data_IF_130486437326
#
_entry.id   IF_130486437326
#
_cell.length_a   1.000
_cell.length_b   1.000
_cell.length_c   1.000
_cell.angle_alpha   90.00
_cell.angle_beta   90.00
_cell.angle_gamma   90.00
#
_symmetry.space_group_name_H-M   'P 1'
#
loop_
_entity.id
_entity.type
_entity.pdbx_description
1 polymer ?
#
# COMPACT_ATOMS: atom_id res chain seq x y z
N UNK A 1 28.50 -9.86 27.93
CA UNK A 1 27.63 -9.39 28.21
C UNK A 1 26.71 -9.67 26.53
N UNK A 2 25.47 -10.39 26.59
CA UNK A 2 24.94 -10.70 25.60
C UNK A 2 23.38 -9.74 25.43
N UNK A 3 23.30 -8.68 24.89
CA UNK A 3 22.41 -7.96 25.00
C UNK A 3 20.61 -8.94 24.49
N UNK A 4 20.20 -8.88 25.30
CA UNK A 4 18.64 -9.59 25.66
C UNK A 4 17.94 -9.05 24.43
N UNK A 5 17.12 -10.43 24.27
CA UNK A 5 15.79 -10.76 23.43
C UNK A 5 14.54 -9.67 23.62
N UNK A 6 14.04 -9.53 22.89
CA UNK A 6 12.98 -8.87 24.28
C UNK A 6 11.46 -9.99 23.95
N UNK A 7 11.33 -10.29 25.28
CA UNK A 7 9.58 -11.07 25.59
C UNK A 7 8.89 -10.86 24.62
N UNK A 8 7.88 -11.47 23.41
CA UNK A 8 6.86 -11.65 23.00
C UNK A 8 5.88 -11.97 24.29
N UNK A 9 5.39 -11.07 24.97
CA UNK A 9 3.84 -11.50 25.56
C UNK A 9 2.67 -11.74 24.66
N UNK A 10 2.41 -12.30 24.85
CA UNK A 10 0.56 -12.99 24.84
C UNK A 10 -0.29 -12.42 24.09
N UNK A 11 -0.27 -12.64 23.13
CA UNK A 11 -1.47 -11.79 21.86
C UNK A 11 -2.74 -12.00 22.38
N UNK A 12 -4.01 -11.44 23.08
CA UNK A 12 -4.91 -10.74 23.34
C UNK A 12 -5.71 -11.10 21.95
N UNK A 13 -7.03 -10.85 21.71
CA UNK A 13 -7.22 -10.84 20.64
C UNK A 13 -7.89 -9.43 20.46
N UNK A 14 -6.94 -8.45 20.25
CA UNK A 14 -6.96 -7.07 19.90
C UNK A 14 -6.19 -6.36 18.78
N UNK A 15 -6.61 -6.18 18.28
CA UNK A 15 -6.13 -5.52 17.07
C UNK A 15 -4.78 -4.86 16.79
N UNK A 16 -3.78 -4.98 16.31
CA UNK A 16 -2.30 -4.49 16.46
C UNK A 16 -2.46 -2.85 15.97
N UNK A 17 -1.80 -1.86 16.85
CA UNK A 17 -2.19 -0.51 16.15
C UNK A 17 -0.85 -0.09 15.64
N UNK A 18 -0.90 0.38 14.09
CA UNK A 18 0.17 0.49 13.64
C UNK A 18 -0.12 2.21 13.03
N UNK A 19 1.13 2.37 14.34
CA UNK A 19 1.12 4.56 14.66
C UNK A 19 1.98 4.85 13.25
N UNK A 20 1.46 5.91 13.16
CA UNK A 20 2.65 6.64 11.73
C UNK A 20 1.60 5.97 10.48
N UNK A 21 0.92 5.06 10.46
CA UNK A 21 0.81 5.09 9.04
C UNK A 21 -0.23 5.29 8.47
N UNK A 22 -0.54 5.57 7.15
CA UNK A 22 -2.02 5.53 6.33
C UNK A 22 -2.58 4.19 5.69
N UNK A 23 -4.02 4.21 6.04
CA UNK A 23 -4.94 2.94 5.08
C UNK A 23 -5.83 3.47 4.37
N UNK A 24 -6.23 3.48 3.33
CA UNK A 24 -6.42 3.58 2.01
C UNK A 24 -6.65 2.66 0.98
N UNK A 25 -7.84 2.72 0.17
CA UNK A 25 -8.51 1.74 -0.38
C UNK A 25 -8.54 2.21 -1.81
N UNK A 26 -7.85 1.84 -2.83
CA UNK A 26 -7.51 1.99 -4.07
C UNK A 26 -8.85 1.80 -4.50
N UNK A 27 -9.78 2.09 -5.20
CA UNK A 27 -10.95 1.78 -5.90
C UNK A 27 -10.22 1.71 -7.19
N UNK A 28 -10.59 1.01 -8.43
CA UNK A 28 -10.27 0.57 -9.75
C UNK A 28 -10.49 2.05 -10.92
N UNK A 29 -10.00 2.52 -11.53
CA UNK A 29 -10.84 3.63 -11.97
C UNK A 29 -11.87 3.45 -13.03
N UNK A 30 -11.59 2.92 -14.15
CA UNK A 30 -12.99 1.88 -14.45
C UNK A 30 -13.44 0.52 -15.12
N UNK A 31 -14.22 -0.12 -14.60
CA UNK A 31 -14.24 -1.34 -15.45
C UNK A 31 -13.98 -1.26 -16.60
N UNK A 32 -12.97 -2.11 -17.42
CA UNK A 32 -13.41 -1.94 -18.85
C UNK A 32 -14.43 -3.08 -19.06
N UNK A 33 -15.66 -2.42 -20.02
CA UNK A 33 -16.89 -3.06 -20.19
C UNK A 33 -16.61 -4.48 -20.89
N UNK A 34 -14.69 -4.91 -21.63
CA UNK A 34 -14.88 -5.76 -22.47
C UNK A 34 -13.90 -7.11 -22.04
N UNK A 35 -13.62 -7.50 -20.94
CA UNK A 35 -12.54 -8.17 -20.05
C UNK A 35 -13.70 -8.93 -18.84
N UNK A 36 -15.14 -8.69 -18.66
CA UNK A 36 -15.81 -9.56 -18.11
C UNK A 36 -15.53 -9.73 -16.30
N UNK A 37 -14.14 -8.81 -16.00
CA UNK A 37 -13.84 -9.36 -15.03
C UNK A 37 -14.49 -8.18 -13.80
N UNK A 38 -15.22 -8.66 -12.13
CA UNK A 38 -15.23 -7.62 -11.53
C UNK A 38 -13.99 -6.72 -11.13
N UNK A 39 -14.52 -5.52 -11.31
CA UNK A 39 -13.87 -4.24 -10.38
C UNK A 39 -13.13 -5.32 -9.11
N UNK A 40 -11.65 -5.08 -8.52
CA UNK A 40 -11.07 -5.43 -7.42
C UNK A 40 -10.74 -4.04 -6.94
N UNK A 41 -11.54 -3.39 -6.06
CA UNK A 41 -10.15 -2.18 -5.16
C UNK A 41 -9.02 -3.01 -4.03
N UNK A 42 -8.21 -2.54 -3.54
CA UNK A 42 -7.08 -2.83 -3.47
C UNK A 42 -6.89 -1.94 -1.82
N UNK A 43 -6.91 -2.66 -0.93
CA UNK A 43 -6.34 -1.95 0.09
C UNK A 43 -4.80 -1.87 0.53
N UNK A 44 -4.34 -0.91 0.48
CA UNK A 44 -3.14 -0.30 0.71
C UNK A 44 -2.80 0.31 2.27
N UNK A 45 -1.58 -0.27 2.50
CA UNK A 45 -1.24 0.27 4.15
C UNK A 45 0.05 0.71 3.67
N UNK A 46 0.39 2.60 3.62
CA UNK A 46 0.90 3.40 3.25
C UNK A 46 1.82 3.54 4.74
N UNK A 47 3.37 3.41 4.93
CA UNK A 47 4.36 2.81 5.87
C UNK A 47 5.10 3.97 5.46
N UNK A 48 6.22 4.64 7.07
CA UNK A 48 7.28 5.46 6.23
C UNK A 48 7.66 6.30 7.72
N UNK A 49 8.75 6.71 7.29
CA UNK A 49 8.79 7.70 8.41
C UNK A 49 8.13 9.32 9.00
N UNK A 50 8.03 9.90 10.27
CA UNK A 50 7.10 10.92 10.11
C UNK A 50 7.94 11.63 9.16
N UNK A 51 6.84 12.87 8.47
CA UNK A 51 7.24 13.86 7.59
C UNK A 51 7.64 13.25 5.84
N UNK A 52 7.56 11.72 5.72
CA UNK A 52 7.77 11.50 4.42
C UNK A 52 6.38 11.72 3.59
N UNK A 53 5.35 12.39 3.67
CA UNK A 53 4.09 12.76 2.89
C UNK A 53 2.85 12.13 2.79
N UNK A 54 3.06 10.73 3.84
CA UNK A 54 2.24 9.80 3.85
C UNK A 54 0.49 10.60 3.76
N UNK A 55 0.13 11.43 4.53
CA UNK A 55 -0.80 12.26 4.77
C UNK A 55 -1.04 13.36 3.30
N UNK A 56 -0.20 13.40 2.89
CA UNK A 56 -0.18 14.79 1.70
C UNK A 56 -0.73 13.49 0.83
N UNK A 57 0.12 12.23 0.55
CA UNK A 57 -0.16 10.86 -0.54
C UNK A 57 -1.23 10.60 -0.44
N UNK A 58 -2.29 10.66 1.06
CA UNK A 58 -3.48 10.07 0.99
C UNK A 58 -4.37 11.44 0.85
N UNK A 59 -4.02 12.39 0.91
CA UNK A 59 -4.78 13.67 0.25
C UNK A 59 -5.04 13.34 -1.40
N UNK A 60 -4.02 13.56 -2.04
CA UNK A 60 -3.71 13.23 -3.41
C UNK A 60 -4.70 11.61 -4.02
N UNK A 61 -4.63 10.38 -3.42
CA UNK A 61 -5.47 9.62 -3.66
C UNK A 61 -6.86 9.81 -3.47
N UNK A 62 -7.09 10.77 -2.46
CA UNK A 62 -8.56 10.67 -2.07
C UNK A 62 -8.93 11.74 -2.93
N UNK A 63 -8.12 12.54 -3.43
CA UNK A 63 -9.11 13.75 -4.91
C UNK A 63 -9.00 13.22 -6.04
N UNK A 64 -8.65 11.64 -6.19
CA UNK A 64 -8.69 10.92 -7.35
C UNK A 64 -9.85 9.91 -7.73
N UNK A 65 -10.40 10.15 -6.20
CA UNK A 65 -11.66 8.74 -6.42
C UNK A 65 -11.42 7.86 -5.26
N UNK A 66 -9.99 7.33 -5.07
CA UNK A 66 -9.85 6.57 -3.84
C UNK A 66 -10.23 7.05 -2.47
N UNK A 67 -10.92 6.10 -1.25
CA UNK A 67 -11.09 5.95 0.29
C UNK A 67 -10.49 6.09 0.90
N UNK A 68 -10.18 6.87 1.95
CA UNK A 68 -9.48 6.56 3.68
C UNK A 68 -10.19 5.86 3.87
N UNK A 69 -9.35 4.29 5.09
CA UNK A 69 -9.81 4.26 5.58
C UNK A 69 -9.42 4.39 7.28
N UNK A 70 -7.91 5.07 7.39
CA UNK A 70 -7.73 5.31 8.44
C UNK A 70 -6.19 6.32 8.27
N UNK A 71 -5.93 7.55 9.06
CA UNK A 71 -4.25 8.33 9.15
C UNK A 71 -4.16 8.31 10.52
N UNK A 72 -2.69 8.33 10.56
CA UNK A 72 -2.17 8.03 11.54
C UNK A 72 -2.12 6.91 12.67
N UNK A 73 -3.54 6.26 12.71
CA UNK A 73 -3.42 4.56 13.82
C UNK A 73 -4.35 3.79 13.23
N UNK A 74 -4.22 3.41 12.05
CA UNK A 74 -4.70 1.79 11.09
C UNK A 74 -4.50 0.63 12.66
N UNK A 75 -5.75 0.22 12.52
CA UNK A 75 -5.79 -0.97 13.41
C UNK A 75 -6.16 -2.53 12.85
N UNK A 76 -5.08 -3.50 12.63
CA UNK A 76 -5.34 -4.34 11.69
C UNK A 76 -5.49 -5.29 12.76
N UNK A 77 -6.89 -6.13 12.02
CA UNK A 77 -6.58 -7.47 13.15
C UNK A 77 -7.13 -8.69 11.71
N UNK A 78 -7.02 -9.63 12.56
CA UNK A 78 -7.82 -11.19 11.61
C UNK A 78 -8.92 -11.10 11.58
N UNK A 79 -9.81 -11.42 10.33
CA UNK A 79 -10.76 -12.15 10.18
C UNK A 79 -10.85 -13.21 10.38
N UNK A 80 -12.13 -14.04 10.57
CA UNK A 80 -12.78 -15.79 10.90
C UNK A 80 -11.95 -15.96 9.49
N UNK A 81 -11.87 -15.38 8.14
CA UNK A 81 -11.52 -16.18 7.12
C UNK A 81 -10.07 -16.07 6.58
N UNK A 82 -9.07 -15.60 7.95
CA UNK A 82 -7.68 -15.02 7.88
C UNK A 82 -7.05 -13.79 7.24
N UNK A 83 -8.25 -13.27 6.32
CA UNK A 83 -7.66 -12.23 6.36
C UNK A 83 -7.33 -11.06 6.97
N UNK A 84 -6.29 -10.22 6.68
CA UNK A 84 -5.61 -9.15 7.77
C UNK A 84 -6.75 -7.74 7.35
N UNK A 85 -7.89 -7.47 8.38
CA UNK A 85 -8.61 -6.17 8.19
C UNK A 85 -8.10 -5.30 8.75
N UNK A 86 -7.98 -3.82 7.81
CA UNK A 86 -7.56 -3.05 8.57
C UNK A 86 -8.96 -2.17 9.08
N UNK A 87 -8.72 -0.99 10.22
CA UNK A 87 -10.19 -0.66 10.40
C UNK A 87 -9.19 0.66 11.25
N UNK A 88 -10.36 1.66 11.82
CA UNK A 88 -9.80 2.91 12.04
C UNK A 88 -10.46 3.60 13.54
N UNK A 89 -9.83 4.12 14.71
CA UNK A 89 -10.04 3.94 15.72
C UNK A 89 -11.62 5.19 15.59
N UNK A 90 -12.40 4.78 16.25
CA UNK A 90 -14.01 5.76 16.46
C UNK A 90 -13.25 7.35 16.59
N UNK A 91 -12.29 7.59 17.58
CA UNK A 91 -11.89 9.37 17.32
C UNK A 91 -11.38 10.03 16.12
N UNK A 92 -10.69 8.97 15.42
CA UNK A 92 -10.05 9.85 14.51
C UNK A 92 -10.88 9.21 12.91
N UNK A 93 -11.65 8.72 13.21
CA UNK A 93 -12.67 8.57 12.02
C UNK A 93 -12.65 9.93 10.63
N UNK A 94 -12.99 9.86 9.90
CA UNK A 94 -13.40 11.14 9.05
C UNK A 94 -12.17 12.14 8.79
N UNK A 95 -11.27 12.20 9.89
CA UNK A 95 -9.85 13.09 9.81
C UNK A 95 -9.23 12.32 9.27
N UNK A 96 -8.01 13.65 8.54
CA UNK A 96 -6.98 13.73 8.05
C UNK A 96 -6.05 14.50 8.35
N UNK A 97 -4.86 14.57 9.07
CA UNK A 97 -4.03 15.48 9.48
C UNK A 97 -3.03 15.80 8.28
N UNK A 98 -2.60 17.20 7.59
CA UNK A 98 -2.08 17.42 6.38
C UNK A 98 -1.49 18.58 7.04
N UNK A 99 -0.06 18.76 7.15
CA UNK A 99 0.62 19.49 7.47
C UNK A 99 0.30 20.84 6.51
N UNK A 100 0.71 22.06 7.11
CA UNK A 100 0.19 23.30 6.09
C UNK A 100 -0.95 23.67 6.14
N UNK A 101 -1.66 22.61 6.08
CA UNK A 101 -3.78 22.66 6.14
C UNK A 101 -4.32 22.16 7.23
N UNK A 102 -3.66 21.56 8.27
CA UNK A 102 -3.85 21.58 9.51
C UNK A 102 -5.06 20.20 9.60
N UNK A 103 -5.79 19.90 10.31
CA UNK A 103 -6.92 18.62 10.66
C UNK A 103 -7.67 18.44 9.74
N UNK A 104 -8.32 17.87 8.40
CA UNK A 104 -9.24 18.05 7.05
C UNK A 104 -10.71 16.97 7.89
N UNK A 105 -11.73 17.59 7.45
CA UNK A 105 -12.53 16.35 7.46
C UNK A 105 -13.24 16.03 6.16
N UNK A 106 -12.46 14.48 5.76
CA UNK A 106 -13.01 14.19 4.31
C UNK A 106 -14.15 14.09 4.31
N UNK A 107 -15.02 13.41 4.67
CA UNK A 107 -16.38 13.38 4.70
C UNK A 107 -16.93 14.74 4.35
N UNK A 108 -16.72 15.53 4.58
CA UNK A 108 -17.15 16.88 4.46
C UNK A 108 -16.86 16.97 3.78
N UNK A 109 -15.36 17.05 3.21
CA UNK A 109 -14.91 17.15 2.22
C UNK A 109 -15.11 16.66 0.72
N UNK A 110 -14.96 15.66 0.58
CA UNK A 110 -15.07 14.48 -0.50
C UNK A 110 -16.26 13.84 -0.57
N UNK A 111 -17.24 13.94 0.37
CA UNK A 111 -18.16 13.19 0.71
C UNK A 111 -18.05 11.66 1.15
N UNK A 112 -19.40 11.01 1.50
CA UNK A 112 -19.15 9.49 2.09
C UNK A 112 -18.46 8.64 1.55
N UNK A 113 -18.42 8.44 0.03
CA UNK A 113 -17.63 7.75 -1.05
C UNK A 113 -15.83 7.36 -0.94
N UNK A 114 -15.96 8.74 -0.47
CA UNK A 114 -14.28 8.89 -0.01
C UNK A 114 -13.58 8.28 1.48
N UNK A 115 -14.39 7.40 2.03
CA UNK A 115 -14.18 7.07 3.17
C UNK A 115 -14.90 5.34 3.30
N UNK A 116 -14.40 4.52 3.86
CA UNK A 116 -14.39 3.24 3.86
C UNK A 116 -14.31 3.12 5.28
N UNK A 117 -14.78 2.39 6.22
CA UNK A 117 -15.25 1.95 7.30
C UNK A 117 -13.94 0.43 7.95
N UNK A 118 -13.72 0.10 6.54
CA UNK A 118 -12.86 -1.30 7.25
C UNK A 118 -12.36 -2.15 5.34
N UNK A 119 -11.18 -2.11 5.22
CA UNK A 119 -11.07 -3.24 4.40
C UNK A 119 -9.76 -4.49 4.58
N UNK A 120 -9.99 -5.10 3.90
CA UNK A 120 -8.60 -6.03 3.75
C UNK A 120 -7.33 -5.47 3.34
N UNK A 121 -6.23 -6.02 3.99
CA UNK A 121 -4.96 -5.51 3.68
C UNK A 121 -4.24 -5.97 2.19
N UNK A 122 -3.94 -6.17 0.95
CA UNK A 122 -3.91 -6.58 0.24
C UNK A 122 -1.67 -6.31 0.17
N UNK A 123 -1.54 -4.67 -0.05
CA UNK A 123 -0.35 -4.44 -0.16
C UNK A 123 0.20 -3.00 0.85
N UNK A 124 1.31 -3.30 0.92
CA UNK A 124 2.62 -2.44 1.84
C UNK A 124 3.17 -1.36 1.00
N UNK A 125 3.12 -0.34 1.02
CA UNK A 125 3.66 0.71 0.75
C UNK A 125 4.26 1.36 1.56
N UNK A 126 6.04 1.17 1.44
CA UNK A 126 6.64 1.38 2.74
C UNK A 126 7.79 3.12 2.14
N UNK A 127 7.45 4.22 2.27
CA UNK A 127 7.90 5.33 1.90
C UNK A 127 9.25 5.19 2.50
N UNK A 128 10.34 5.28 1.98
CA UNK A 128 11.89 5.48 2.23
C UNK A 128 12.63 7.05 1.82
N UNK A 129 13.35 7.12 2.42
CA UNK A 129 14.38 8.24 2.17
C UNK A 129 15.19 8.07 0.61
N UNK A 130 15.32 8.71 -0.22
CA UNK A 130 16.29 8.52 -1.27
C UNK A 130 17.62 7.94 -0.66
N UNK A 131 17.60 6.61 -1.44
CA UNK A 131 19.14 6.18 -0.92
C UNK A 131 20.44 6.81 -1.94
N UNK A 132 21.82 7.38 -1.30
CA UNK A 132 22.60 7.54 -2.46
C UNK A 132 23.07 6.84 -3.60
N UNK A 133 22.87 5.26 -3.57
CA UNK A 133 23.01 4.59 -4.23
C UNK A 133 21.92 3.63 -4.28
N UNK A 134 21.12 3.11 -5.32
CA UNK A 134 20.26 1.80 -5.53
C UNK A 134 20.92 1.02 -6.57
N UNK A 135 20.81 -0.23 -5.90
CA UNK A 135 21.17 -1.48 -6.63
C UNK A 135 21.11 -1.18 -8.29
N UNK A 136 21.63 -1.78 -9.52
CA UNK A 136 20.67 -1.64 -10.70
C UNK A 136 19.77 -2.82 -10.83
N UNK A 137 20.06 -3.58 -10.31
CA UNK A 137 18.86 -4.56 -10.18
C UNK A 137 17.39 -4.27 -9.57
N UNK A 138 17.05 -3.30 -8.65
CA UNK A 138 16.31 -2.69 -8.23
C UNK A 138 15.91 -1.63 -9.69
N UNK A 139 16.34 -1.28 -10.89
CA UNK A 139 15.96 -0.65 -11.46
C UNK A 139 15.25 -1.10 -12.21
N UNK A 140 15.49 -2.37 -12.83
CA UNK A 140 14.17 -3.62 -13.74
C UNK A 140 13.29 -4.01 -12.91
N UNK A 141 13.33 -4.40 -11.43
CA UNK A 141 12.00 -5.06 -10.75
C UNK A 141 11.70 -4.63 -9.58
N UNK A 142 12.18 -3.63 -8.86
CA UNK A 142 11.76 -2.37 -8.32
C UNK A 142 11.94 -3.13 -6.90
N UNK A 143 12.21 -2.90 -5.97
CA UNK A 143 12.47 -3.51 -4.42
C UNK A 143 10.60 -3.70 -3.49
N UNK A 144 10.40 -4.74 -4.27
CA UNK A 144 9.32 -5.62 -3.31
C UNK A 144 10.03 -6.45 -2.34
N UNK A 145 9.26 -6.54 -1.63
CA UNK A 145 9.76 -8.01 -0.14
C UNK A 145 8.44 -8.12 0.04
N UNK A 146 8.46 -8.79 1.82
CA UNK A 146 7.03 -9.58 2.15
C UNK A 146 7.53 -8.93 3.79
N UNK A 147 6.20 -8.31 4.13
CA UNK A 147 6.42 -8.19 5.89
C UNK A 147 5.29 -8.89 6.20
N UNK A 148 5.73 -9.72 7.36
CA UNK A 148 4.75 -10.40 8.50
C UNK A 148 3.85 -9.09 8.76
N UNK A 149 2.66 -9.25 9.32
CA UNK A 149 1.86 -8.49 10.04
C UNK A 149 0.85 -9.27 10.35
N UNK A 150 0.42 -9.83 12.23
CA UNK A 150 -0.27 -10.55 12.69
C UNK A 150 -0.23 -12.37 12.21
N UNK A 151 1.35 -12.45 11.80
CA UNK A 151 1.47 -13.96 11.39
C UNK A 151 1.16 -14.19 9.25
N UNK A 152 0.73 -13.14 8.75
CA UNK A 152 -0.24 -13.07 7.49
C UNK A 152 1.32 -12.31 6.41
N UNK A 153 1.60 -12.87 5.85
CA UNK A 153 3.21 -12.53 4.58
C UNK A 153 2.08 -11.25 3.85
N UNK A 154 2.29 -10.33 3.97
CA UNK A 154 2.22 -9.17 3.27
C UNK A 154 3.03 -8.61 1.78
N UNK A 155 2.75 -8.44 0.84
CA UNK A 155 3.32 -8.05 -0.07
C UNK A 155 3.82 -6.49 0.01
N UNK A 156 5.20 -6.36 0.04
CA UNK A 156 5.79 -4.48 0.64
C UNK A 156 6.56 -4.23 -1.11
N UNK A 157 6.17 -3.12 -1.05
CA UNK A 157 7.33 -2.20 -2.25
C UNK A 157 7.58 -0.95 -1.36
N UNK A 158 8.99 -1.09 -1.54
CA UNK A 158 9.94 0.06 -0.50
C UNK A 158 9.89 1.27 -1.97
N UNK A 159 9.26 2.64 -1.65
CA UNK A 159 9.39 3.29 -2.68
C UNK A 159 9.78 4.79 -2.01
N UNK A 160 10.77 5.24 -2.86
CA UNK A 160 11.86 5.96 -2.40
C UNK A 160 11.13 7.50 -2.58
N UNK A 161 10.96 8.29 -1.99
CA UNK A 161 10.61 9.74 -2.07
C UNK A 161 11.48 10.54 -2.65
N UNK A 162 11.25 11.31 -3.89
CA UNK A 162 11.88 12.59 -4.22
C UNK A 162 10.47 13.41 -4.81
N UNK A 163 11.20 15.30 -4.22
CA UNK A 163 10.95 15.79 -5.05
C UNK A 163 10.16 15.86 -6.30
N UNK A 164 9.14 16.69 -6.85
CA UNK A 164 9.01 16.54 -8.02
C UNK A 164 8.36 15.13 -8.44
N UNK A 165 8.19 13.79 -7.75
CA UNK A 165 7.86 12.86 -8.14
C UNK A 165 6.01 12.92 -7.63
N UNK A 166 5.37 12.63 -8.87
CA UNK A 166 3.95 11.74 -8.39
C UNK A 166 3.46 10.77 -7.81
N UNK A 167 4.07 10.54 -6.46
CA UNK A 167 3.98 9.35 -5.63
C UNK A 167 2.37 8.73 -5.55
N UNK A 168 1.20 9.14 -5.98
CA UNK A 168 0.06 9.10 -6.01
C UNK A 168 0.11 8.01 -7.36
N UNK A 169 0.42 8.50 -8.48
CA UNK A 169 0.51 8.01 -9.53
C UNK A 169 1.63 6.83 -9.25
N UNK A 170 2.65 6.82 -8.79
CA UNK A 170 3.23 5.64 -8.54
C UNK A 170 2.74 4.19 -7.58
N UNK A 171 1.95 4.95 -6.49
CA UNK A 171 1.08 4.44 -5.71
C UNK A 171 0.02 3.33 -6.58
N UNK A 172 -0.97 4.23 -7.12
CA UNK A 172 -1.53 3.53 -7.79
C UNK A 172 -1.17 2.37 -9.40
N UNK A 173 0.01 2.51 -9.98
CA UNK A 173 1.01 1.91 -10.85
C UNK A 173 0.94 0.50 -10.06
N UNK A 174 1.47 0.72 -8.67
CA UNK A 174 2.18 -0.34 -7.84
C UNK A 174 1.17 -1.19 -7.43
N UNK A 175 0.09 -0.67 -7.20
CA UNK A 175 -0.96 -1.34 -6.63
C UNK A 175 -1.67 -1.81 -8.22
N UNK A 176 -2.06 -1.28 -9.34
CA UNK A 176 -2.04 -2.44 -10.39
C UNK A 176 -1.32 -2.75 -11.16
N UNK A 177 -0.54 -3.26 -10.78
CA UNK A 177 1.28 -4.15 -11.03
C UNK A 177 0.97 -5.67 -10.33
N UNK A 178 0.59 -5.22 -8.83
CA UNK A 178 0.64 -6.53 -7.79
C UNK A 178 -0.71 -7.12 -8.32
N UNK A 179 -2.02 -6.22 -8.70
CA UNK A 179 -3.37 -7.17 -9.13
C UNK A 179 -2.96 -7.74 -10.36
N UNK A 180 -2.00 -7.24 -11.74
CA UNK A 180 -1.59 -8.20 -12.83
C UNK A 180 -0.26 -9.28 -11.99
N UNK A 181 0.00 -9.27 -11.20
CA UNK A 181 0.83 -9.99 -10.45
C UNK A 181 -0.19 -11.22 -10.10
N UNK A 182 -0.55 -10.79 -9.19
CA UNK A 182 -1.81 -11.80 -8.31
C UNK A 182 -2.57 -12.62 -9.41
N UNK A 183 -2.88 -12.31 -10.52
CA UNK A 183 -3.35 -12.65 -11.77
C UNK A 183 -3.02 -13.51 -12.95
N UNK A 184 -1.49 -13.54 -12.20
CA UNK A 184 -0.41 -14.49 -13.25
C UNK A 184 0.56 -13.70 -14.25
N UNK A 185 0.18 -12.57 -14.23
CA UNK A 185 0.95 -11.80 -15.23
C UNK A 185 2.58 -11.14 -14.85
N UNK A 186 3.57 -11.36 -15.12
CA UNK A 186 4.32 -11.18 -15.24
C UNK A 186 5.38 -10.36 -15.77
N UNK A 187 5.62 -8.81 -16.10
CA UNK A 187 6.15 -7.78 -16.85
C UNK A 187 7.49 -8.02 -17.05
N UNK A 188 8.06 -8.12 -15.88
CA UNK A 188 9.62 -8.57 -16.13
C UNK A 188 10.12 -10.25 -16.78
N UNK A 189 9.22 -11.08 -16.65
CA UNK A 189 9.31 -12.37 -17.28
C UNK A 189 8.94 -12.09 -18.74
N UNK A 190 8.09 -11.19 -19.05
CA UNK A 190 7.13 -11.38 -20.18
C UNK A 190 8.05 -10.39 -21.41
N UNK A 191 9.05 -9.00 -20.84
CA UNK A 191 9.72 -8.66 -21.46
C UNK A 191 11.22 -9.49 -21.40
N UNK A 192 11.54 -10.42 -20.20
CA UNK A 192 12.60 -11.43 -20.51
C UNK A 192 12.59 -12.55 -21.76
N UNK A 193 11.29 -12.57 -21.69
CA UNK A 193 10.92 -13.83 -23.09
C UNK A 193 11.03 -12.96 -24.42
N UNK A 194 10.68 -11.79 -24.37
CA UNK A 194 10.55 -11.06 -25.76
C UNK A 194 12.00 -10.99 -26.03
N UNK A 195 12.83 -10.38 -25.18
CA UNK A 195 14.30 -9.92 -25.31
C UNK A 195 14.97 -11.27 -26.00
N UNK A 196 14.83 -12.58 -24.75
CA UNK A 196 15.18 -13.82 -25.34
C UNK A 196 15.09 -14.40 -26.84
N UNK A 197 13.85 -14.27 -26.97
CA UNK A 197 13.48 -14.31 -28.44
C UNK A 197 14.13 -13.79 -29.86
N UNK A 198 14.03 -12.51 -29.60
CA UNK A 198 14.91 -11.74 -30.48
C UNK A 198 16.51 -11.69 -30.76
N UNK A 199 16.51 -12.09 -29.65
CA UNK A 199 18.19 -12.78 -29.39
C UNK A 199 18.72 -14.14 -30.23
N UNK A 200 17.80 -14.50 -30.42
CA UNK A 200 18.21 -16.06 -30.50
C UNK A 200 18.05 -17.11 -29.52
N UNK A 201 18.08 -17.20 -28.44
CA UNK A 201 18.83 -18.09 -27.29
C UNK A 201 17.21 -18.50 -26.62
N UNK A 202 17.11 -19.75 -27.33
CA UNK A 202 16.24 -20.41 -27.00
C UNK A 202 16.06 -20.73 -25.14
N UNK A 203 14.42 -20.49 -24.73
CA UNK A 203 14.12 -20.56 -23.46
C UNK A 203 14.93 -21.92 -22.68
N UNK A 204 15.40 -21.72 -21.89
CA UNK A 204 15.94 -22.60 -20.31
C UNK A 204 15.12 -23.07 -19.30
#
# INVERSE_FOLDING_TARGET
MNPSKPHESGAQAGGSAYPHGVFIVLDPRQSSPHTGETPHSLGVLITGEAGMGKSELALDLVSRGHALVADDAPCLRLDPDGALLGTCPAPLQDFLEVRGLGILNIRKLFGPAALREAHPLDLIIHLTAMAASEPPEQRLTGDWGVRILAGRPIPTLNLPVRQGRNLALLVETAAAHHLLITRGYNAAVDLSNRLAHQLGKEPQ
#
